data_IF_650217070018
#
_entry.id   IF_650217070018
#
_cell.length_a   1.000
_cell.length_b   1.000
_cell.length_c   1.000
_cell.angle_alpha   90.00
_cell.angle_beta   90.00
_cell.angle_gamma   90.00
#
_symmetry.space_group_name_H-M   'P 1'
#
loop_
_entity.id
_entity.type
_entity.pdbx_description
1 polymer ?
#
# COMPACT_ATOMS: atom_id res chain seq x y z
N UNK A 1 27.75 -2.27 -4.16
CA UNK A 1 26.85 -0.95 -4.38
C UNK A 1 25.76 -1.56 -3.45
N UNK A 2 25.29 -0.16 -2.64
CA UNK A 2 23.83 0.29 -1.88
C UNK A 2 22.76 0.41 -2.24
N UNK A 3 21.72 0.04 -2.54
CA UNK A 3 20.24 0.24 -3.27
C UNK A 3 19.10 0.61 -2.23
N UNK A 4 18.61 1.34 -2.00
CA UNK A 4 17.67 1.77 -1.38
C UNK A 4 16.42 2.17 -2.34
N UNK A 5 15.10 1.39 -1.78
CA UNK A 5 14.11 1.46 -2.28
C UNK A 5 12.90 2.25 -1.42
N UNK A 6 12.41 2.99 -1.37
CA UNK A 6 11.23 3.43 -0.81
C UNK A 6 9.86 2.82 -1.13
N UNK A 7 9.27 2.20 0.26
CA UNK A 7 7.98 1.02 -0.04
C UNK A 7 6.93 2.05 0.46
N UNK A 8 5.25 1.65 0.40
CA UNK A 8 4.59 2.15 1.04
C UNK A 8 3.24 0.73 0.84
N UNK A 9 3.02 0.59 2.31
CA UNK A 9 1.44 0.01 2.65
C UNK A 9 0.10 0.83 2.21
N UNK A 10 -0.27 0.24 0.96
CA UNK A 10 -1.59 0.84 0.48
C UNK A 10 -2.31 -0.64 0.87
N UNK A 11 -4.22 0.24 0.64
CA UNK A 11 -5.15 -0.56 0.94
C UNK A 11 -5.00 -1.43 -0.48
N UNK A 12 -5.09 -2.94 -0.75
CA UNK A 12 -5.55 -4.07 -1.42
C UNK A 12 -6.29 -3.49 -2.57
N UNK A 13 -5.93 -3.38 -3.77
CA UNK A 13 -6.71 -2.74 -4.81
C UNK A 13 -8.30 -3.37 -5.07
N UNK A 14 -8.38 -4.41 -4.11
CA UNK A 14 -10.24 -4.90 -3.79
C UNK A 14 -10.98 -4.24 -2.98
N UNK A 15 -10.20 -4.21 -2.06
CA UNK A 15 -10.56 -3.51 -1.09
C UNK A 15 -11.60 -2.27 -1.26
N UNK A 16 -13.01 -1.79 -0.80
CA UNK A 16 -14.20 -1.46 -0.72
C UNK A 16 -13.52 -0.30 0.22
N UNK A 17 -13.20 0.51 -0.22
CA UNK A 17 -13.12 2.16 0.71
C UNK A 17 -14.45 2.80 1.60
N UNK A 18 -14.59 2.48 2.70
CA UNK A 18 -15.52 3.41 3.25
C UNK A 18 -15.00 4.29 4.16
N UNK A 19 -15.89 5.69 4.07
CA UNK A 19 -15.62 7.12 4.86
C UNK A 19 -15.96 6.44 6.59
N UNK A 20 -15.18 7.26 7.20
CA UNK A 20 -15.67 7.29 9.07
C UNK A 20 -16.79 7.92 9.12
N UNK A 21 -18.01 7.57 9.84
CA UNK A 21 -19.12 8.53 10.50
C UNK A 21 -18.61 10.32 10.57
N UNK A 22 -17.83 9.92 10.73
CA UNK A 22 -16.99 12.18 10.90
C UNK A 22 -16.55 12.45 9.94
N UNK A 23 -16.14 11.88 8.79
CA UNK A 23 -15.94 12.34 7.74
C UNK A 23 -14.22 12.66 7.61
N UNK A 24 -13.73 12.30 8.29
CA UNK A 24 -12.37 12.18 8.47
C UNK A 24 -11.11 11.15 8.69
N UNK A 25 -11.20 10.61 7.67
CA UNK A 25 -10.70 9.30 6.97
C UNK A 25 -11.50 8.16 6.30
N UNK A 26 -10.81 7.13 6.44
CA UNK A 26 -10.77 6.29 5.94
C UNK A 26 -11.75 5.04 6.80
N UNK A 27 -12.72 3.97 7.03
CA UNK A 27 -12.67 3.36 8.04
C UNK A 27 -11.74 1.63 7.79
N UNK A 28 -10.55 2.13 8.89
CA UNK A 28 -9.54 0.72 8.34
C UNK A 28 -9.93 -0.55 9.07
N UNK A 29 -11.03 -0.95 9.44
CA UNK A 29 -11.57 -1.99 10.62
C UNK A 29 -11.22 -3.83 9.67
N UNK A 30 -11.90 -3.27 8.37
CA UNK A 30 -12.01 -4.39 6.92
C UNK A 30 -11.13 -4.47 6.00
N UNK A 31 -9.86 -3.42 6.10
CA UNK A 31 -8.66 -3.31 5.04
C UNK A 31 -8.39 -4.24 5.11
N UNK A 32 -7.27 -5.53 4.08
CA UNK A 32 -6.61 -5.75 3.83
C UNK A 32 -4.96 -4.84 3.33
N UNK A 33 -4.11 -5.23 3.99
CA UNK A 33 -2.83 -3.98 3.31
C UNK A 33 -2.04 -4.71 2.63
N UNK A 34 -1.61 -4.42 1.60
CA UNK A 34 -0.46 -4.45 1.01
C UNK A 34 0.92 -3.74 0.63
N UNK A 35 1.97 -4.21 -0.08
CA UNK A 35 2.78 -3.17 -0.55
C UNK A 35 2.33 -3.22 -1.67
N UNK A 36 2.53 -1.74 -1.89
CA UNK A 36 1.94 -0.92 -3.59
C UNK A 36 2.40 -1.52 -4.55
N UNK A 37 1.67 -2.11 -5.71
CA UNK A 37 2.23 -2.69 -6.46
C UNK A 37 3.16 -2.42 -7.10
N UNK A 38 3.50 -1.17 -7.77
CA UNK A 38 4.74 -0.05 -8.08
C UNK A 38 5.90 -0.18 -7.78
N UNK A 39 5.62 -0.73 -5.81
CA UNK A 39 6.89 -1.00 -5.07
C UNK A 39 7.19 -2.19 -5.31
N UNK A 40 6.34 -3.07 -5.74
CA UNK A 40 6.93 -4.65 -5.79
C UNK A 40 8.16 -4.74 -6.99
N UNK A 41 8.00 -3.80 -8.20
CA UNK A 41 8.46 -3.83 -9.70
C UNK A 41 9.77 -3.05 -8.59
N UNK A 42 9.60 -2.06 -8.25
CA UNK A 42 10.58 -1.48 -7.63
C UNK A 42 12.01 -2.22 -6.78
N UNK A 43 11.56 -2.97 -6.19
CA UNK A 43 12.09 -4.20 -5.23
C UNK A 43 12.77 -4.81 -6.13
N UNK A 44 11.86 -5.84 -6.80
CA UNK A 44 12.61 -6.64 -8.18
C UNK A 44 13.69 -6.08 -8.68
N UNK A 45 13.71 -4.74 -9.24
CA UNK A 45 14.52 -4.49 -10.04
C UNK A 45 16.33 -4.00 -9.15
N UNK A 46 15.73 -3.50 -8.03
CA UNK A 46 16.56 -3.63 -6.82
C UNK A 46 17.75 -4.75 -6.62
N UNK A 47 16.43 -6.12 -7.02
CA UNK A 47 17.59 -7.18 -6.70
C UNK A 47 17.81 -8.03 -7.69
N UNK A 48 18.06 -7.63 -8.76
CA UNK A 48 18.62 -8.00 -10.48
C UNK A 48 19.96 -7.39 -10.61
#
# INVERSE_FOLDING_TARGET
MNIFVCIKQVPDTTTRIKLRDDRNGIDESDIQWIISPHDELAIEEALR
#
